data_IF_957579796931
#
_entry.id   IF_957579796931
#
_cell.length_a   1.000
_cell.length_b   1.000
_cell.length_c   1.000
_cell.angle_alpha   90.00
_cell.angle_beta   90.00
_cell.angle_gamma   90.00
#
_symmetry.space_group_name_H-M   'P 1'
#
loop_
_entity.id
_entity.type
_entity.pdbx_description
1 polymer ?
#
# COMPACT_ATOMS: atom_id res chain seq x y z
N UNK A 1 -13.99 4.53 28.41
CA UNK A 1 -15.17 4.19 27.26
C UNK A 1 -14.70 4.59 26.12
N UNK A 2 -14.34 3.38 25.51
CA UNK A 2 -14.42 3.95 24.00
C UNK A 2 -14.70 3.26 23.07
N UNK A 3 -15.56 4.84 22.34
CA UNK A 3 -16.52 4.55 21.03
C UNK A 3 -15.86 4.44 20.10
N UNK A 4 -16.30 2.85 19.88
CA UNK A 4 -15.96 2.19 18.81
C UNK A 4 -17.17 2.89 17.67
N UNK A 5 -16.96 3.83 16.51
CA UNK A 5 -17.70 4.12 15.22
C UNK A 5 -17.41 3.21 14.18
N UNK A 6 -17.98 2.13 13.91
CA UNK A 6 -17.77 1.30 12.58
C UNK A 6 -17.55 2.00 11.00
N UNK A 7 -17.26 2.74 10.75
CA UNK A 7 -16.86 3.26 9.53
C UNK A 7 -16.94 2.16 8.66
N UNK A 8 -17.87 1.45 7.63
CA UNK A 8 -17.57 0.53 6.38
C UNK A 8 -16.56 1.72 5.81
N UNK A 9 -15.43 1.48 5.20
CA UNK A 9 -14.79 1.92 4.09
C UNK A 9 -15.53 2.03 3.12
N UNK A 10 -15.97 2.68 2.57
CA UNK A 10 -16.63 2.91 1.36
C UNK A 10 -15.59 3.54 0.62
N UNK A 11 -14.99 2.75 -0.42
CA UNK A 11 -15.57 2.52 -2.30
C UNK A 11 -16.07 1.82 -2.62
N UNK A 12 -16.03 0.34 -2.11
CA UNK A 12 -16.79 -0.51 -2.86
C UNK A 12 -18.33 -0.77 -2.80
N UNK A 13 -19.01 0.12 -2.26
CA UNK A 13 -20.51 0.36 -1.88
C UNK A 13 -20.75 1.14 -2.80
N UNK A 14 -20.22 2.01 -3.38
CA UNK A 14 -20.29 3.05 -4.56
C UNK A 14 -20.35 2.61 -5.39
N UNK A 15 -19.30 1.96 -5.72
CA UNK A 15 -19.19 1.35 -6.96
C UNK A 15 -20.45 0.19 -7.38
N UNK A 16 -20.92 -0.49 -6.56
CA UNK A 16 -21.49 -1.19 -6.61
C UNK A 16 -23.29 -0.66 -7.20
N UNK A 17 -23.33 0.21 -6.55
CA UNK A 17 -24.65 1.45 -7.02
C UNK A 17 -24.42 1.86 -8.28
N UNK A 18 -23.05 2.40 -8.43
CA UNK A 18 -22.74 3.68 -9.79
C UNK A 18 -23.07 2.49 -11.00
N UNK A 19 -22.60 1.40 -10.91
CA UNK A 19 -21.87 0.09 -12.03
C UNK A 19 -23.46 -0.68 -12.48
N UNK A 20 -24.27 -0.47 -11.45
CA UNK A 20 -25.22 -2.38 -11.60
C UNK A 20 -24.51 -3.36 -11.56
N UNK A 21 -23.17 -3.58 -11.05
CA UNK A 21 -22.63 -4.96 -10.96
C UNK A 21 -22.95 -5.46 -9.29
N UNK A 22 -23.33 -6.47 -9.04
CA UNK A 22 -23.82 -7.30 -7.99
C UNK A 22 -22.94 -7.41 -7.38
N UNK A 23 -22.12 -7.35 -6.22
CA UNK A 23 -21.11 -7.88 -5.25
C UNK A 23 -20.49 -9.25 -5.72
N UNK A 24 -19.19 -9.53 -6.08
CA UNK A 24 -18.60 -10.27 -6.42
C UNK A 24 -18.53 -11.62 -5.28
N UNK A 25 -19.07 -12.53 -5.10
CA UNK A 25 -18.84 -13.80 -4.01
C UNK A 25 -17.72 -14.03 -3.78
N UNK A 26 -16.66 -13.64 -4.52
CA UNK A 26 -15.24 -13.49 -4.33
C UNK A 26 -14.76 -12.41 -3.83
N UNK A 27 -15.28 -11.68 -3.42
CA UNK A 27 -14.69 -10.35 -2.58
C UNK A 27 -14.51 -10.63 -1.61
N UNK A 28 -13.06 -10.39 -1.22
CA UNK A 28 -12.51 -10.05 0.68
C UNK A 28 -12.99 -8.78 0.80
N UNK A 29 -13.73 -8.46 1.89
CA UNK A 29 -14.12 -7.69 2.54
C UNK A 29 -12.95 -7.15 3.70
N UNK A 30 -12.05 -5.88 3.04
CA UNK A 30 -11.47 -5.27 4.83
C UNK A 30 -12.65 -4.79 5.46
N UNK A 31 -12.56 -5.16 6.71
CA UNK A 31 -13.61 -4.16 7.91
C UNK A 31 -12.71 -3.90 8.78
N UNK A 32 -11.92 -2.83 8.91
CA UNK A 32 -11.65 -2.35 10.30
C UNK A 32 -12.46 -1.65 10.76
N UNK A 33 -12.31 -1.91 12.22
CA UNK A 33 -12.57 -1.08 13.01
C UNK A 33 -11.59 0.57 13.02
N UNK A 34 -12.41 1.53 13.68
CA UNK A 34 -11.92 2.81 13.84
C UNK A 34 -11.06 2.48 15.19
N UNK A 35 -9.59 1.49 14.92
CA UNK A 35 -8.58 1.22 16.56
C UNK A 35 -7.81 2.61 15.91
N UNK A 36 -8.38 3.93 16.99
CA UNK A 36 -7.95 4.83 17.26
C UNK A 36 -6.34 4.76 18.24
N UNK A 37 -4.94 4.34 17.55
CA UNK A 37 -3.94 4.02 18.44
C UNK A 37 -3.86 5.66 18.48
N UNK A 38 -3.34 6.05 19.95
CA UNK A 38 -3.12 7.71 19.97
C UNK A 38 -1.12 7.12 20.30
N UNK A 39 -0.73 8.30 19.85
CA UNK A 39 0.67 8.09 19.08
C UNK A 39 0.94 9.78 19.75
N UNK A 40 2.38 9.91 20.04
CA UNK A 40 2.64 11.13 20.66
C UNK A 40 3.81 11.86 19.81
N UNK A 41 4.06 12.66 19.48
CA UNK A 41 5.40 13.47 18.97
C UNK A 41 6.76 13.25 19.05
N UNK A 42 6.83 12.14 20.49
CA UNK A 42 8.02 11.78 20.92
C UNK A 42 8.00 10.36 20.31
N UNK A 43 6.86 9.51 19.94
CA UNK A 43 6.89 8.90 19.40
C UNK A 43 7.13 8.24 17.70
N UNK A 44 7.96 9.68 17.25
CA UNK A 44 8.09 9.95 15.75
C UNK A 44 9.59 9.77 15.93
N UNK A 45 10.39 9.24 14.86
CA UNK A 45 11.93 9.25 14.94
C UNK A 45 12.12 10.30 14.06
N UNK A 46 13.36 11.03 14.03
CA UNK A 46 13.70 11.61 12.84
C UNK A 46 13.73 11.14 11.95
N UNK A 47 13.68 10.58 11.00
CA UNK A 47 13.46 10.22 10.37
C UNK A 47 11.66 10.23 9.38
N UNK A 48 11.14 10.43 10.27
CA UNK A 48 9.33 10.73 10.29
C UNK A 48 9.82 12.47 9.02
N UNK A 49 8.64 11.75 7.94
CA UNK A 49 8.03 12.73 6.91
C UNK A 49 7.21 13.60 7.55
N UNK A 50 7.70 15.45 7.25
CA UNK A 50 6.31 16.19 7.66
C UNK A 50 5.30 16.21 7.43
N UNK A 51 4.90 15.15 6.33
CA UNK A 51 3.67 14.99 5.96
C UNK A 51 3.11 13.72 6.90
N UNK A 52 3.42 13.21 7.99
CA UNK A 52 3.15 12.01 8.32
C UNK A 52 2.21 12.85 9.93
N UNK A 53 2.42 13.76 10.09
CA UNK A 53 2.08 14.21 11.76
C UNK A 53 0.65 14.42 11.13
N UNK A 54 0.34 14.86 10.34
CA UNK A 54 -0.72 15.99 9.80
C UNK A 54 -2.08 14.71 9.43
N UNK A 55 -1.60 13.79 8.36
CA UNK A 55 -1.73 12.62 8.09
C UNK A 55 -2.87 11.75 9.15
N UNK A 56 -1.86 11.84 11.02
CA UNK A 56 -2.66 11.30 11.77
C UNK A 56 -3.47 11.93 12.32
N UNK A 57 -4.06 13.21 11.82
CA UNK A 57 -5.04 14.46 12.40
C UNK A 57 -3.93 14.90 13.61
N UNK A 58 -2.93 15.00 13.77
CA UNK A 58 -1.68 16.04 14.35
C UNK A 58 -2.54 17.63 14.58
N UNK A 59 -2.06 18.21 15.56
CA UNK A 59 -2.38 19.83 15.51
C UNK A 59 -1.40 20.24 16.34
N UNK A 60 -0.48 21.03 15.71
CA UNK A 60 0.50 22.27 16.70
C UNK A 60 -0.43 22.92 18.41
N UNK A 61 0.11 22.08 19.22
CA UNK A 61 -0.35 22.96 20.49
C UNK A 61 0.99 23.24 21.13
N UNK A 62 1.07 24.69 21.85
CA UNK A 62 2.44 24.88 22.40
C UNK A 62 3.36 24.23 21.95
N UNK A 63 3.85 24.54 20.67
CA UNK A 63 4.94 24.42 20.48
C UNK A 63 5.59 22.37 20.06
N UNK A 64 4.45 21.62 19.81
CA UNK A 64 4.62 20.20 19.75
C UNK A 64 3.35 19.83 18.99
N UNK A 65 3.43 18.86 18.53
CA UNK A 65 2.43 17.97 17.81
C UNK A 65 1.56 17.42 18.55
N UNK A 66 -0.03 17.52 18.65
CA UNK A 66 -0.88 16.90 19.54
C UNK A 66 -1.73 16.01 19.26
N UNK A 67 -2.64 15.01 19.52
CA UNK A 67 -3.94 14.27 19.00
C UNK A 67 -3.94 13.95 17.74
N UNK A 68 -2.59 13.20 17.91
CA UNK A 68 -2.57 12.18 16.44
C UNK A 68 -2.95 11.20 16.94
N UNK A 69 -3.84 10.42 15.85
CA UNK A 69 -4.23 8.93 15.91
C UNK A 69 -3.64 7.76 14.44
N UNK A 70 -3.34 6.94 15.08
CA UNK A 70 -3.17 6.13 13.98
C UNK A 70 -4.86 5.57 13.95
N UNK A 71 -4.88 5.43 12.06
CA UNK A 71 -6.40 4.49 12.02
C UNK A 71 -5.57 3.40 10.80
N UNK A 72 -6.32 2.17 11.26
CA UNK A 72 -5.84 1.21 10.76
C UNK A 72 -6.50 0.68 9.40
N UNK A 73 -7.24 1.53 8.92
CA UNK A 73 -8.06 1.73 8.04
C UNK A 73 -7.31 1.94 6.46
N UNK A 74 -5.89 2.94 6.87
CA UNK A 74 -5.37 3.36 5.85
C UNK A 74 -3.81 2.40 5.69
N UNK A 75 -3.56 1.71 5.04
CA UNK A 75 -2.48 1.03 4.56
C UNK A 75 -1.06 1.68 4.64
N UNK A 76 -1.48 2.96 3.79
CA UNK A 76 -0.37 4.07 3.76
C UNK A 76 0.36 4.77 5.15
N UNK A 77 -0.67 4.70 5.87
CA UNK A 77 -0.57 5.60 7.56
C UNK A 77 0.40 4.49 8.51
N UNK A 78 -0.22 2.91 8.26
CA UNK A 78 0.30 1.87 8.77
C UNK A 78 1.73 1.61 8.43
N UNK A 79 2.03 1.64 7.08
CA UNK A 79 3.00 1.50 7.13
C UNK A 79 4.00 2.34 7.19
N UNK A 80 4.00 3.90 6.88
CA UNK A 80 4.62 4.96 7.38
C UNK A 80 4.68 4.89 9.35
N UNK A 81 3.57 4.69 9.74
CA UNK A 81 4.07 4.07 11.04
C UNK A 81 4.66 3.45 11.64
N UNK A 82 4.84 1.75 10.94
CA UNK A 82 5.88 0.81 11.16
C UNK A 82 7.12 1.66 10.72
N UNK A 83 7.65 2.23 9.87
CA UNK A 83 8.65 2.40 9.55
C UNK A 83 9.75 3.55 10.16
N UNK A 84 8.37 4.71 10.70
CA UNK A 84 9.00 5.85 11.49
C UNK A 84 8.69 5.85 12.69
N UNK A 85 7.65 5.32 13.42
CA UNK A 85 7.41 5.16 15.03
C UNK A 85 8.39 4.68 15.88
N UNK A 86 9.61 5.49 16.44
CA UNK A 86 10.73 4.63 17.43
C UNK A 86 10.07 3.50 18.41
N UNK A 87 8.84 3.83 19.21
CA UNK A 87 8.39 2.93 20.24
C UNK A 87 7.71 1.71 19.69
N UNK A 88 8.68 1.07 20.41
CA UNK A 88 8.03 -0.39 19.75
C UNK A 88 6.94 -1.22 20.20
N UNK A 89 6.38 -0.73 21.19
CA UNK A 89 5.44 -1.18 21.77
C UNK A 89 4.05 -0.38 20.86
N UNK A 90 4.35 0.77 20.46
CA UNK A 90 3.25 1.31 19.62
C UNK A 90 3.40 0.39 18.19
N UNK A 91 4.73 0.10 17.96
CA UNK A 91 5.00 -0.72 16.18
C UNK A 91 4.30 -2.37 16.58
N UNK A 92 4.19 -2.78 17.71
CA UNK A 92 3.49 -4.24 18.09
C UNK A 92 2.58 -3.71 18.07
N UNK A 93 1.66 -3.17 18.66
CA UNK A 93 0.04 -2.98 18.92
C UNK A 93 -0.54 -2.75 17.25
N UNK A 94 -0.22 -1.28 16.69
CA UNK A 94 -0.49 -1.26 15.04
C UNK A 94 -0.27 -2.23 14.34
N UNK A 95 1.16 -3.19 14.20
CA UNK A 95 1.44 -4.65 13.17
C UNK A 95 0.14 -5.63 13.62
N UNK A 96 0.26 -5.67 14.77
CA UNK A 96 -0.68 -6.90 15.04
C UNK A 96 -2.45 -6.46 14.95
N UNK A 97 -2.78 -5.48 15.05
CA UNK A 97 -4.05 -5.07 14.35
C UNK A 97 -3.98 -4.80 12.88
N UNK A 98 -3.18 -4.78 12.02
CA UNK A 98 -2.88 -4.99 11.62
C UNK A 98 -3.08 -5.82 10.40
N UNK A 99 -2.45 -6.91 10.68
CA UNK A 99 -2.33 -7.88 9.92
C UNK A 99 -3.73 -9.04 10.12
N UNK A 100 -3.98 -8.91 11.74
CA UNK A 100 -5.81 -9.54 12.18
C UNK A 100 -6.49 -8.46 11.51
N UNK A 101 -6.72 -7.79 10.64
CA UNK A 101 -7.96 -7.05 9.88
C UNK A 101 -8.51 -8.36 9.38
N UNK A 102 -10.14 -8.54 9.70
CA UNK A 102 -10.53 -8.90 8.76
C UNK A 102 -10.38 -10.94 9.25
N UNK A 103 -9.93 -10.74 10.87
CA UNK A 103 -10.09 -12.39 10.87
C UNK A 103 -10.53 -12.02 12.49
N UNK A 104 -11.12 -11.19 13.16
CA UNK A 104 -11.38 -11.52 14.36
C UNK A 104 -13.09 -11.49 13.96
N UNK A 105 -13.21 -12.72 15.11
CA UNK A 105 -14.67 -13.25 15.33
C UNK A 105 -15.72 -12.42 15.58
N UNK A 106 -15.14 -11.52 16.68
CA UNK A 106 -15.78 -10.76 17.77
C UNK A 106 -15.45 -9.10 17.11
N UNK A 107 -15.97 -8.29 16.18
CA UNK A 107 -15.77 -6.74 15.78
C UNK A 107 -16.79 -5.74 16.76
N UNK A 108 -16.58 -4.62 17.72
CA UNK A 108 -17.73 -3.63 17.71
C UNK A 108 -17.96 -3.62 18.80
N UNK A 109 -17.91 -4.63 20.00
CA UNK A 109 -18.55 -5.09 21.29
C UNK A 109 -19.79 -5.65 20.73
N UNK A 110 -20.80 -5.31 21.74
CA UNK A 110 -22.34 -5.77 21.70
C UNK A 110 -22.92 -5.84 20.94
N UNK A 111 -22.44 -4.99 19.56
CA UNK A 111 -22.83 -5.42 18.01
C UNK A 111 -23.56 -6.49 17.41
N UNK A 112 -22.29 -7.67 17.68
CA UNK A 112 -22.73 -9.42 17.00
C UNK A 112 -21.78 -8.89 15.71
N UNK A 113 -21.13 -7.90 15.14
CA UNK A 113 -20.55 -8.04 13.82
C UNK A 113 -19.92 -8.66 13.73
N UNK A 114 -20.00 -9.42 12.89
CA UNK A 114 -18.40 -10.48 12.29
C UNK A 114 -17.46 -9.76 11.09
N UNK A 115 -16.22 -9.44 11.46
CA UNK A 115 -15.66 -8.87 10.41
C UNK A 115 -14.23 -9.98 9.79
N UNK A 116 -15.14 -11.42 10.23
CA UNK A 116 -13.83 -12.69 9.81
C UNK A 116 -13.83 -12.60 8.53
N UNK A 117 -12.78 -13.09 7.76
CA UNK A 117 -13.10 -13.88 6.00
C UNK A 117 -13.31 -15.45 6.42
N UNK A 118 -12.78 -15.92 7.36
CA UNK A 118 -12.27 -17.37 7.71
C UNK A 118 -13.93 -17.87 6.54
N UNK A 119 -14.99 -18.08 6.97
CA UNK A 119 -15.79 -18.35 6.16
C UNK A 119 -15.97 -18.42 4.94
N UNK A 120 -16.19 -16.99 4.38
CA UNK A 120 -15.62 -16.24 2.82
C UNK A 120 -14.64 -17.17 1.98
N UNK A 121 -13.39 -17.03 2.91
CA UNK A 121 -12.23 -17.75 1.89
C UNK A 121 -12.86 -19.04 1.72
N UNK A 122 -13.27 -20.06 2.81
CA UNK A 122 -13.29 -20.98 2.53
C UNK A 122 -14.88 -21.37 1.61
N UNK A 123 -15.78 -20.63 1.79
CA UNK A 123 -16.79 -20.73 0.74
C UNK A 123 -16.01 -20.51 -0.84
N UNK A 124 -15.47 -19.59 -1.00
CA UNK A 124 -14.37 -19.08 -2.38
C UNK A 124 -13.74 -20.24 -2.64
N UNK A 125 -12.68 -20.70 -2.09
CA UNK A 125 -11.97 -22.13 -1.83
C UNK A 125 -13.22 -23.78 -2.50
N UNK A 126 -14.57 -23.70 -1.78
CA UNK A 126 -14.97 -24.42 -2.26
C UNK A 126 -15.55 -24.23 -3.72
N UNK A 127 -16.30 -23.21 -4.06
CA UNK A 127 -16.60 -22.41 -5.21
C UNK A 127 -15.92 -23.05 -6.38
N UNK A 128 -14.29 -22.25 -5.97
CA UNK A 128 -13.16 -22.39 -7.40
C UNK A 128 -13.02 -23.99 -7.24
N UNK A 129 -12.75 -24.59 -6.35
CA UNK A 129 -12.29 -26.18 -6.49
C UNK A 129 -14.10 -27.00 -7.26
N UNK A 130 -15.21 -26.42 -7.27
CA UNK A 130 -16.03 -26.98 -8.02
C UNK A 130 -16.64 -26.72 -9.10
N UNK A 131 -15.89 -25.31 -9.65
CA UNK A 131 -15.92 -25.00 -10.66
C UNK A 131 -14.40 -25.58 -11.66
N UNK A 132 -13.61 -25.76 -11.37
CA UNK A 132 -12.45 -26.83 -12.19
C UNK A 132 -12.97 -28.08 -12.00
N UNK A 133 -13.33 -29.16 -11.37
CA UNK A 133 -14.49 -30.23 -11.32
C UNK A 133 -15.09 -30.07 -12.23
N UNK A 134 -16.32 -29.66 -12.34
CA UNK A 134 -16.76 -29.03 -14.03
C UNK A 134 -16.03 -28.87 -14.69
N UNK A 135 -15.32 -28.06 -15.34
CA UNK A 135 -14.23 -27.95 -16.80
C UNK A 135 -13.40 -28.85 -16.51
N UNK A 136 -13.31 -30.39 -16.15
CA UNK A 136 -12.52 -31.51 -15.82
C UNK A 136 -11.01 -30.93 -15.38
N UNK A 137 -10.83 -30.03 -15.14
CA UNK A 137 -9.60 -28.85 -14.20
C UNK A 137 -9.27 -30.20 -13.15
N UNK A 138 -8.11 -30.27 -13.08
CA UNK A 138 -7.14 -30.78 -11.46
C UNK A 138 -7.31 -30.07 -10.18
N UNK A 139 -7.48 -28.48 -10.64
CA UNK A 139 -7.97 -27.54 -9.21
C UNK A 139 -8.03 -25.92 -9.97
N UNK A 140 -8.11 -24.82 -9.53
CA UNK A 140 -8.39 -23.90 -9.73
C UNK A 140 -7.09 -23.48 -10.51
N UNK A 141 -5.71 -23.71 -10.04
CA UNK A 141 -4.72 -23.04 -10.73
C UNK A 141 -4.71 -23.49 -12.14
N UNK A 142 -5.14 -25.00 -12.45
CA UNK A 142 -5.04 -25.31 -14.03
C UNK A 142 -6.75 -24.27 -14.65
N UNK A 143 -7.37 -24.36 -14.13
CA UNK A 143 -8.74 -23.21 -14.55
C UNK A 143 -8.03 -21.92 -15.14
N UNK A 144 -7.24 -21.20 -14.28
CA UNK A 144 -6.60 -19.98 -14.57
C UNK A 144 -5.07 -20.08 -15.57
N UNK A 145 -5.24 -20.61 -15.36
CA UNK A 145 -4.24 -21.20 -16.69
C UNK A 145 -4.27 -21.52 -17.36
N UNK A 146 -4.92 -22.40 -17.65
CA UNK A 146 -5.57 -22.16 -19.41
C UNK A 146 -6.56 -21.54 -19.67
N UNK A 147 -6.22 -20.05 -18.82
CA UNK A 147 -7.00 -18.42 -19.04
C UNK A 147 -6.37 -17.59 -20.29
N UNK A 148 -6.26 -16.66 -20.51
CA UNK A 148 -6.24 -15.79 -21.52
C UNK A 148 -5.00 -15.24 -21.09
N UNK A 149 -5.08 -14.82 -19.61
CA UNK A 149 -4.09 -13.98 -18.96
C UNK A 149 -2.94 -14.72 -18.29
N UNK A 150 -2.36 -15.76 -18.60
CA UNK A 150 -1.38 -16.66 -18.13
C UNK A 150 -0.67 -17.07 -19.58
N UNK A 151 0.37 -16.00 -20.07
CA UNK A 151 0.74 -16.51 -21.01
C UNK A 151 2.56 -16.70 -20.92
N UNK A 152 3.35 -16.52 -19.85
CA UNK A 152 4.66 -16.87 -19.86
C UNK A 152 5.34 -17.86 -19.50
N UNK A 153 4.66 -19.23 -19.08
CA UNK A 153 5.11 -20.29 -18.91
C UNK A 153 4.18 -21.46 -19.17
N UNK A 154 4.58 -22.73 -19.83
CA UNK A 154 3.65 -23.48 -20.45
C UNK A 154 2.84 -24.01 -19.54
N UNK A 155 2.96 -24.30 -18.18
CA UNK A 155 1.87 -24.89 -17.10
C UNK A 155 2.67 -23.96 -15.84
N UNK A 156 1.48 -24.06 -14.72
CA UNK A 156 1.73 -23.56 -13.63
C UNK A 156 2.69 -24.55 -12.71
N UNK A 157 2.74 -25.52 -12.99
CA UNK A 157 3.83 -26.84 -12.37
C UNK A 157 5.67 -25.95 -13.24
N UNK A 158 5.74 -25.65 -14.36
CA UNK A 158 6.31 -25.38 -14.76
C UNK A 158 7.19 -23.68 -14.14
N UNK A 159 6.26 -23.04 -14.35
CA UNK A 159 6.53 -21.34 -13.35
C UNK A 159 7.08 -21.82 -11.85
N UNK A 160 6.53 -22.84 -11.41
CA UNK A 160 7.11 -22.65 -10.03
C UNK A 160 8.58 -23.80 -10.36
N UNK A 161 8.37 -24.81 -11.10
CA UNK A 161 9.94 -25.09 -10.80
C UNK A 161 11.09 -24.49 -11.85
N UNK A 162 10.39 -23.91 -12.59
CA UNK A 162 11.99 -23.11 -13.55
C UNK A 162 11.63 -22.00 -13.31
N UNK A 163 11.03 -21.19 -12.55
CA UNK A 163 11.05 -19.72 -11.85
C UNK A 163 11.26 -19.35 -10.48
N UNK A 164 10.19 -20.07 -10.07
CA UNK A 164 9.46 -19.32 -8.29
C UNK A 164 10.83 -20.39 -7.60
N UNK A 165 11.01 -21.54 -7.61
CA UNK A 165 11.89 -22.05 -6.73
C UNK A 165 13.64 -22.29 -7.10
N UNK A 166 13.85 -21.52 -8.27
CA UNK A 166 15.13 -21.27 -8.44
C UNK A 166 15.42 -20.42 -7.85
N UNK A 167 14.64 -19.13 -8.14
CA UNK A 167 14.68 -17.64 -7.42
C UNK A 167 14.11 -17.55 -5.87
N UNK A 168 13.59 -18.50 -5.22
CA UNK A 168 13.86 -18.94 -4.01
C UNK A 168 15.14 -19.52 -3.35
N UNK A 169 15.44 -20.57 -4.11
CA UNK A 169 17.01 -21.52 -3.86
C UNK A 169 17.74 -19.99 -3.96
N UNK A 170 18.51 -19.39 -4.85
CA UNK A 170 18.88 -18.39 -4.83
C UNK A 170 19.09 -17.20 -3.91
N UNK A 171 17.40 -16.35 -3.47
CA UNK A 171 17.54 -15.60 -2.74
C UNK A 171 17.63 -15.87 -1.31
N UNK A 172 16.85 -17.00 -0.78
CA UNK A 172 17.07 -17.05 0.46
C UNK A 172 18.22 -17.00 1.47
N UNK A 173 19.47 -17.51 0.48
CA UNK A 173 20.73 -17.19 1.26
C UNK A 173 21.09 -15.87 1.90
N UNK A 174 20.81 -14.68 0.56
CA UNK A 174 21.26 -13.51 0.57
C UNK A 174 20.19 -12.92 1.83
N UNK A 175 19.05 -12.86 1.53
CA UNK A 175 18.04 -12.87 3.00
C UNK A 175 18.20 -13.27 3.95
N UNK A 176 18.84 -14.08 3.97
CA UNK A 176 19.53 -15.02 5.58
C UNK A 176 20.26 -13.95 5.61
N UNK A 177 21.26 -13.41 5.20
CA UNK A 177 22.91 -12.41 4.91
C UNK A 177 22.34 -11.14 5.41
N UNK A 178 21.28 -10.52 4.84
CA UNK A 178 20.72 -9.54 4.71
C UNK A 178 20.06 -9.26 6.45
N UNK A 179 19.27 -10.35 6.89
CA UNK A 179 18.41 -10.26 8.35
C UNK A 179 19.55 -10.15 9.45
N UNK A 180 20.57 -10.96 8.95
CA UNK A 180 22.19 -10.96 10.17
C UNK A 180 22.60 -9.46 10.18
N UNK A 181 22.64 -8.82 9.38
CA UNK A 181 23.47 -8.04 8.97
C UNK A 181 22.62 -6.49 9.28
N UNK A 182 20.72 -6.79 9.58
CA UNK A 182 20.12 -5.70 9.66
C UNK A 182 20.35 -5.96 11.47
N UNK A 183 20.11 -7.41 12.33
CA UNK A 183 19.88 -7.87 13.08
C UNK A 183 21.47 -6.82 14.17
N UNK A 184 22.31 -7.22 13.25
CA UNK A 184 23.91 -6.64 13.86
C UNK A 184 23.77 -5.06 14.20
N UNK A 185 23.63 -4.61 13.01
CA UNK A 185 23.39 -2.83 12.58
C UNK A 185 22.18 -2.90 13.91
N UNK A 186 20.37 -2.99 13.84
CA UNK A 186 19.79 -2.78 14.70
C UNK A 186 20.00 -3.17 16.12
N UNK A 187 20.63 -4.03 16.79
CA UNK A 187 21.33 -4.24 17.80
C UNK A 187 22.25 -3.19 18.57
N UNK A 188 22.91 -2.61 17.40
CA UNK A 188 23.91 -1.90 17.98
C UNK A 188 23.51 -0.02 18.02
N UNK A 189 22.63 0.59 16.95
CA UNK A 189 22.22 1.47 16.66
C UNK A 189 20.97 2.03 17.38
N UNK A 190 20.13 0.92 17.78
CA UNK A 190 18.80 1.37 17.87
C UNK A 190 18.59 0.76 19.49
N UNK A 191 17.17 0.81 19.86
CA UNK A 191 17.12 0.43 20.87
C UNK A 191 16.65 -1.17 21.53
N UNK A 192 17.47 -2.16 20.70
CA UNK A 192 16.64 -3.48 20.66
C UNK A 192 18.07 -3.74 21.37
N UNK A 193 18.47 -3.77 22.56
CA UNK A 193 19.83 -4.53 22.97
C UNK A 193 19.48 -5.71 22.54
N UNK A 194 20.44 -6.88 22.03
CA UNK A 194 20.74 -7.98 22.25
C UNK A 194 19.19 -8.90 21.45
N UNK A 195 18.14 -8.40 21.06
CA UNK A 195 16.79 -8.63 20.84
C UNK A 195 16.98 -8.67 19.34
N UNK A 196 16.19 -9.95 19.17
CA UNK A 196 15.82 -10.40 17.67
C UNK A 196 14.81 -9.43 17.55
N UNK A 197 15.43 -8.99 15.90
CA UNK A 197 13.92 -8.01 14.83
C UNK A 197 12.95 -8.87 15.39
N UNK A 198 11.61 -8.69 15.25
CA UNK A 198 10.41 -9.19 15.37
C UNK A 198 9.70 -8.59 13.92
N UNK A 199 8.29 -9.05 13.77
CA UNK A 199 7.57 -8.23 12.38
C UNK A 199 7.44 -6.77 12.22
N UNK A 200 7.13 -6.54 13.63
CA UNK A 200 6.96 -5.21 13.49
C UNK A 200 8.30 -3.85 13.66
N UNK A 201 9.55 -4.81 13.79
CA UNK A 201 10.85 -4.15 13.85
C UNK A 201 11.32 -3.80 12.36
N UNK A 202 11.07 -4.84 11.50
CA UNK A 202 11.40 -4.49 10.40
C UNK A 202 11.92 -3.29 9.67
N UNK A 203 10.35 -2.94 9.40
CA UNK A 203 10.35 -1.59 8.44
C UNK A 203 11.57 -0.50 9.03
N UNK A 204 10.95 -0.37 10.55
CA UNK A 204 11.80 0.75 11.37
C UNK A 204 12.98 0.78 11.16
N UNK A 205 13.79 -0.55 11.43
CA UNK A 205 15.06 -1.14 11.20
C UNK A 205 15.37 -1.18 10.00
N UNK A 206 14.94 -1.28 8.80
CA UNK A 206 15.66 -0.65 7.16
C UNK A 206 15.60 1.26 7.17
N UNK A 207 14.26 1.47 7.69
CA UNK A 207 14.57 2.86 7.42
C UNK A 207 15.68 3.98 8.26
N UNK A 208 14.97 3.41 9.81
CA UNK A 208 16.46 3.77 10.14
C UNK A 208 17.94 3.50 9.90
N UNK A 209 18.33 2.30 9.18
CA UNK A 209 19.31 2.51 8.35
C UNK A 209 19.88 3.01 7.08
N UNK A 210 18.57 3.02 6.67
CA UNK A 210 18.49 4.08 5.19
C UNK A 210 18.68 5.24 5.62
N UNK A 211 18.17 5.89 6.66
CA UNK A 211 18.00 7.35 7.16
C UNK A 211 19.58 7.79 7.46
N UNK A 212 20.54 6.64 8.26
CA UNK A 212 21.63 6.75 8.69
C UNK A 212 23.01 6.89 7.64
N UNK A 213 22.52 6.28 6.36
CA UNK A 213 23.50 6.26 5.59
C UNK A 213 23.19 7.20 4.26
N UNK A 214 21.89 7.75 4.24
CA UNK A 214 21.53 8.64 2.97
C UNK A 214 21.44 10.34 3.89
N UNK A 215 20.99 10.30 4.69
CA UNK A 215 21.24 11.57 5.56
C UNK A 215 23.11 12.16 5.59
N UNK A 216 23.51 11.59 5.53
CA UNK A 216 24.99 11.90 5.28
C UNK A 216 25.14 12.21 3.64
N UNK A 217 25.04 11.81 2.67
CA UNK A 217 25.07 12.21 1.12
C UNK A 217 23.79 12.64 0.34
N UNK A 218 22.52 12.77 0.24
CA UNK A 218 21.28 12.88 -0.21
C UNK A 218 20.47 13.74 0.24
N UNK A 219 20.06 14.42 1.05
CA UNK A 219 18.94 14.80 1.41
C UNK A 219 19.03 16.14 0.56
N UNK A 220 20.01 16.16 -0.13
CA UNK A 220 19.45 18.12 -1.14
C UNK A 220 19.22 17.30 -2.71
N UNK A 221 19.56 16.02 -3.25
CA UNK A 221 19.02 15.55 -4.43
C UNK A 221 17.86 14.92 -4.46
N UNK A 222 16.98 14.43 -3.55
CA UNK A 222 15.86 14.00 -3.72
C UNK A 222 14.31 14.66 -3.43
N UNK A 223 14.56 15.60 -2.96
CA UNK A 223 13.39 16.68 -2.85
C UNK A 223 13.51 17.72 -4.46
N UNK A 224 11.84 17.42 -5.09
CA UNK A 224 11.96 18.52 -6.30
C UNK A 224 12.76 20.03 -5.55
N UNK A 225 13.24 20.75 -6.57
CA UNK A 225 13.44 21.99 -5.90
C UNK A 225 12.94 23.22 -6.17
N UNK A 226 11.21 22.54 -6.62
CA UNK A 226 9.93 23.38 -6.69
C UNK A 226 9.05 22.64 -7.92
N UNK A 227 8.40 23.13 -7.57
CA UNK A 227 6.98 22.92 -8.51
C UNK A 227 5.95 21.41 -7.56
N UNK A 228 4.84 21.15 -8.00
CA UNK A 228 3.73 20.32 -7.88
C UNK A 228 3.59 18.88 -7.97
N UNK A 229 3.24 17.88 -7.44
CA UNK A 229 3.54 16.82 -8.44
C UNK A 229 2.66 16.46 -9.36
N UNK A 230 1.75 17.14 -9.45
CA UNK A 230 1.01 17.03 -10.48
C UNK A 230 1.91 17.92 -11.97
N UNK A 231 2.60 18.60 -11.65
CA UNK A 231 3.48 19.33 -12.77
C UNK A 231 4.79 18.63 -12.91
N UNK A 232 5.21 17.87 -11.77
CA UNK A 232 6.44 16.47 -12.11
C UNK A 232 6.61 15.55 -13.02
N UNK A 233 4.81 14.77 -12.44
CA UNK A 233 4.42 13.74 -13.44
C UNK A 233 3.98 13.99 -14.66
N UNK A 234 3.29 15.43 -14.71
CA UNK A 234 3.15 15.92 -16.00
C UNK A 234 4.59 15.42 -17.12
N UNK A 235 5.70 16.59 -16.41
CA UNK A 235 6.95 16.53 -16.65
C UNK A 235 7.47 15.32 -17.12
N UNK A 236 7.37 14.35 -16.47
CA UNK A 236 7.71 12.77 -17.03
C UNK A 236 6.92 12.24 -17.71
N UNK A 237 5.94 12.18 -17.89
CA UNK A 237 4.72 11.79 -19.02
C UNK A 237 5.39 12.51 -20.20
N UNK A 238 5.45 13.42 -20.30
CA UNK A 238 6.29 14.23 -21.68
C UNK A 238 7.42 13.31 -21.88
N UNK A 239 8.56 13.36 -21.22
CA UNK A 239 9.37 12.49 -21.61
C UNK A 239 9.19 10.88 -21.68
N UNK A 240 8.59 10.29 -21.28
CA UNK A 240 7.88 9.08 -21.68
C UNK A 240 7.22 9.31 -23.07
N UNK A 241 6.45 10.10 -23.34
CA UNK A 241 5.76 10.44 -24.51
C UNK A 241 6.45 10.24 -25.62
N UNK A 242 7.57 11.18 -25.40
CA UNK A 242 8.82 11.78 -26.30
C UNK A 242 9.65 10.22 -27.08
N UNK A 243 9.76 9.26 -26.07
CA UNK A 243 10.22 8.33 -26.30
C UNK A 243 9.42 7.13 -27.80
N UNK A 244 8.02 7.56 -27.64
CA UNK A 244 6.81 7.07 -28.76
C UNK A 244 6.67 7.65 -29.91
N UNK A 245 7.56 8.64 -30.03
CA UNK A 245 6.87 9.98 -30.77
C UNK A 245 5.40 10.94 -30.69
N UNK A 246 5.37 10.94 -29.19
CA UNK A 246 3.82 11.66 -29.12
C UNK A 246 4.66 12.82 -28.12
N UNK A 247 3.74 14.11 -28.04
CA UNK A 247 3.93 15.17 -27.58
C UNK A 247 2.53 15.11 -26.72
N UNK A 248 2.79 15.48 -25.05
CA UNK A 248 2.29 15.48 -23.98
C UNK A 248 1.94 17.20 -23.92
N UNK A 249 0.77 17.26 -23.55
CA UNK A 249 0.40 19.00 -23.65
C UNK A 249 -1.12 19.06 -22.30
N UNK A 250 -0.96 19.91 -21.75
CA UNK A 250 -2.03 20.87 -20.62
C UNK A 250 -2.82 20.78 -21.75
N UNK A 251 -4.50 20.08 -21.18
CA UNK A 251 -4.95 20.34 -22.40
C UNK A 251 -6.47 21.52 -21.78
N UNK A 252 -6.53 22.66 -22.22
CA UNK A 252 -7.15 24.03 -22.28
C UNK A 252 -8.60 23.71 -21.80
N UNK A 253 -9.26 22.78 -22.65
CA UNK A 253 -10.79 22.54 -21.31
C UNK A 253 -10.77 21.82 -20.45
N UNK A 254 -9.66 21.13 -19.96
CA UNK A 254 -9.23 20.60 -18.69
C UNK A 254 -9.17 21.23 -17.02
N UNK A 255 -8.94 22.30 -17.31
CA UNK A 255 -8.56 23.30 -16.01
C UNK A 255 -9.82 23.86 -15.71
N UNK A 256 -10.46 22.97 -14.67
CA UNK A 256 -11.32 23.17 -13.89
C UNK A 256 -11.18 24.46 -12.46
N UNK A 257 -11.82 25.26 -12.79
CA UNK A 257 -11.17 26.40 -11.63
C UNK A 257 -10.95 26.65 -10.34
N UNK A 258 -11.75 25.19 -9.84
CA UNK A 258 -12.02 24.25 -8.24
C UNK A 258 -11.24 23.25 -8.62
N UNK A 259 -10.40 22.53 -9.54
CA UNK A 259 -9.31 21.70 -8.90
C UNK A 259 -7.77 21.70 -9.74
N UNK A 260 -7.57 22.31 -8.85
CA UNK A 260 -6.05 22.44 -8.84
C UNK A 260 -4.91 20.77 -8.58
N UNK A 261 -5.77 20.29 -8.48
CA UNK A 261 -5.22 18.74 -7.74
C UNK A 261 -5.47 17.59 -8.80
N UNK A 262 -6.25 18.18 -10.18
CA UNK A 262 -6.45 17.17 -11.19
C UNK A 262 -5.79 18.09 -12.47
N UNK A 263 -4.79 17.25 -12.98
CA UNK A 263 -4.31 17.72 -14.93
C UNK A 263 -4.85 16.70 -15.78
N UNK A 264 -5.45 17.37 -16.85
CA UNK A 264 -5.74 16.78 -18.03
C UNK A 264 -4.88 16.85 -19.06
N UNK A 265 -3.79 16.31 -19.31
CA UNK A 265 -2.76 16.00 -20.71
C UNK A 265 -3.51 15.82 -22.20
N UNK A 266 -3.33 16.15 -22.93
CA UNK A 266 -3.66 15.55 -24.22
C UNK A 266 -2.86 15.17 -24.71
N UNK A 267 -2.74 14.28 -25.60
CA UNK A 267 -1.70 13.44 -26.10
C UNK A 267 -1.80 13.43 -27.70
N UNK A 268 -1.13 13.73 -28.27
CA UNK A 268 -0.77 14.38 -29.89
C UNK A 268 0.64 12.84 -30.50
N UNK A 269 -0.13 11.93 -31.35
CA UNK A 269 0.88 11.90 -32.35
C UNK A 269 2.10 12.97 -32.96
N UNK A 270 3.37 13.09 -33.17
CA UNK A 270 4.24 13.79 -33.48
C UNK A 270 4.06 13.52 -35.08
N UNK A 271 4.10 12.86 -35.44
CA UNK A 271 4.03 12.14 -36.93
C UNK A 271 2.55 12.31 -37.73
N UNK A 272 1.28 12.62 -37.60
CA UNK A 272 -0.07 12.91 -38.11
C UNK A 272 -0.12 13.90 -37.29
N UNK A 273 0.28 14.78 -36.35
CA UNK A 273 -0.07 16.27 -35.71
C UNK A 273 -1.61 15.85 -35.34
N UNK A 274 -2.33 14.68 -34.97
CA UNK A 274 -3.38 14.28 -34.40
C UNK A 274 -3.35 13.93 -33.64
N UNK A 275 -4.99 14.44 -32.82
CA UNK A 275 -5.02 13.82 -30.84
C UNK A 275 -5.23 12.42 -31.09
N UNK A 276 -4.24 11.64 -29.99
CA UNK A 276 -4.85 10.32 -30.15
C UNK A 276 -5.45 9.57 -28.89
N UNK A 277 -5.13 10.72 -27.30
CA UNK A 277 -6.42 10.98 -26.32
C UNK A 277 -5.89 11.61 -25.37
N UNK A 278 -6.71 11.63 -24.60
CA UNK A 278 -6.17 12.25 -22.60
C UNK A 278 -6.02 11.10 -22.03
N UNK A 279 -5.30 12.03 -20.96
CA UNK A 279 -5.11 11.38 -19.76
C UNK A 279 -5.48 12.14 -18.61
N UNK A 280 -5.78 11.50 -17.83
CA UNK A 280 -6.49 12.50 -16.39
C UNK A 280 -5.96 12.01 -15.28
N UNK A 281 -4.72 13.08 -14.80
CA UNK A 281 -4.24 12.64 -13.41
C UNK A 281 -5.31 13.00 -12.11
N UNK A 282 -5.58 12.17 -11.54
CA UNK A 282 -6.22 12.73 -10.04
C UNK A 282 -5.81 12.02 -9.18
N UNK A 283 -4.63 12.35 -8.45
CA UNK A 283 -3.25 11.66 -7.48
C UNK A 283 -3.50 11.39 -6.82
N UNK A 284 -4.69 12.34 -5.74
CA UNK A 284 -5.39 12.17 -4.53
C UNK A 284 -6.46 11.75 -3.95
N UNK A 285 -6.04 10.86 -2.69
CA UNK A 285 -7.29 9.88 -2.04
C UNK A 285 -7.91 10.83 -1.32
N UNK A 286 -9.36 10.77 -1.62
CA UNK A 286 -10.18 11.43 -0.82
C UNK A 286 -11.17 10.39 0.04
#
# INVERSE_FOLDING_TARGET
>A
MVFAASSVTGPLALRSRLTGRAHDPSDLKVMTGAANIPVAESDLAPSTPSWLPSALGGRVSGGHVADMRISLSSDSVVRAVLKHCSTRQVRHVVWHGWVQRSSLRSFGGATGQHASNDGRIQNIRRARHRLANLLGCKDWLEVVWRGTHCCSSPSAEALIQNYLEPLRTTLRPMGKQELQLLNEWASSNLEFRGSKLDPWDMDYAIEQHNYAATHTQFQAQLLPTGGTLVSYIGSLLGELANLFQFRVSPDPAGLDPGRDDVLRLRIEDCLSNSVVGHVILDLFSR
#
